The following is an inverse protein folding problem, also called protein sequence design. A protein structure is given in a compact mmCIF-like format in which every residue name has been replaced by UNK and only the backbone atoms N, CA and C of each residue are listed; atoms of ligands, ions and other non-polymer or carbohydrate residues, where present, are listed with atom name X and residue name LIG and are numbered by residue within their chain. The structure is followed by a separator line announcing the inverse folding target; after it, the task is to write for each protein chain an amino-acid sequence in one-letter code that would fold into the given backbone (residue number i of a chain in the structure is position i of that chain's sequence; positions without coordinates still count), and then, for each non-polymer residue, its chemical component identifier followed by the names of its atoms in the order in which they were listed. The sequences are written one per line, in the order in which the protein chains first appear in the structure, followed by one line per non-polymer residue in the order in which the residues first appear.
data_IF_030500300604
#
_entry.id   IF_030500300604
#
_cell.length_a   1.000
_cell.length_b   1.000
_cell.length_c   1.000
_cell.angle_alpha   90.00
_cell.angle_beta   90.00
_cell.angle_gamma   90.00
#
_symmetry.space_group_name_H-M   'P 1'
#
loop_
_entity.id
_entity.type
_entity.pdbx_description
1 polymer ?
#
# COMPACT_ATOMS: atom_id res chain seq x y z
N UNK A 1 -10.55 -8.70 -12.54
CA UNK A 1 -9.32 -8.32 -12.54
C UNK A 1 -8.47 -7.85 -13.16
N UNK A 2 -8.42 -6.30 -12.94
CA UNK A 2 -8.34 -5.05 -14.00
C UNK A 2 -6.36 -5.44 -13.62
N UNK A 3 -5.91 -5.85 -12.99
CA UNK A 3 -4.49 -5.51 -12.54
C UNK A 3 -3.34 -6.46 -13.46
N UNK A 4 -3.81 -6.91 -14.83
CA UNK A 4 -3.36 -7.32 -15.61
C UNK A 4 -3.15 -6.34 -16.63
N UNK A 5 -3.47 -5.16 -16.85
CA UNK A 5 -3.33 -4.19 -17.66
C UNK A 5 -1.44 -3.88 -17.57
N UNK A 6 -1.00 -4.51 -18.29
CA UNK A 6 0.40 -4.95 -18.70
C UNK A 6 0.44 -4.64 -20.52
N UNK A 7 -0.19 -3.23 -20.38
CA UNK A 7 -0.78 -2.32 -21.49
C UNK A 7 0.58 -1.46 -22.05
N UNK A 8 1.53 -2.09 -22.84
CA UNK A 8 2.42 -0.80 -23.76
C UNK A 8 0.83 -1.19 -25.41
N UNK A 9 -0.10 -0.02 -24.43
CA UNK A 9 -0.42 0.62 -25.38
C UNK A 9 0.31 1.38 -26.56
N UNK A 10 1.01 0.88 -27.78
CA UNK A 10 0.98 1.60 -29.18
C UNK A 10 0.21 2.27 -29.41
N UNK A 11 -0.22 3.45 -29.07
CA UNK A 11 -1.40 4.68 -29.71
C UNK A 11 0.17 5.04 -31.28
N UNK A 12 -0.58 4.02 -31.94
CA UNK A 12 -0.69 4.16 -33.54
C UNK A 12 -1.24 3.65 -34.12
N UNK A 13 -2.68 3.84 -34.44
CA UNK A 13 -3.00 2.75 -35.54
C UNK A 13 -2.41 2.81 -36.75
N UNK A 14 -1.55 3.19 -37.32
CA UNK A 14 -0.96 2.80 -38.38
C UNK A 14 1.02 2.71 -38.08
N UNK A 15 1.32 1.43 -38.68
CA UNK A 15 2.79 0.79 -38.83
C UNK A 15 3.42 2.01 -39.27
N UNK A 16 4.48 2.40 -37.78
CA UNK A 16 5.45 3.40 -38.23
C UNK A 16 6.15 3.32 -39.65
N UNK A 17 5.78 4.30 -40.25
CA UNK A 17 6.10 3.54 -42.03
C UNK A 17 7.32 4.52 -41.79
N UNK A 18 8.06 5.56 -41.19
CA UNK A 18 9.48 5.83 -41.42
C UNK A 18 9.85 6.65 -39.81
N UNK A 19 11.25 6.43 -39.75
CA UNK A 19 12.65 6.53 -38.02
C UNK A 19 11.61 7.94 -37.57
N UNK A 20 11.27 8.43 -38.02
CA UNK A 20 10.57 9.64 -36.98
C UNK A 20 9.31 9.05 -36.57
N UNK A 21 8.23 8.45 -36.95
CA UNK A 21 7.24 7.75 -35.87
C UNK A 21 7.21 7.27 -34.95
N UNK A 22 8.72 6.05 -35.17
CA UNK A 22 9.20 5.89 -33.81
C UNK A 22 9.82 6.49 -32.73
N UNK A 23 9.96 7.90 -32.99
CA UNK A 23 10.67 8.83 -32.12
C UNK A 23 9.76 9.76 -31.67
N UNK A 24 8.71 9.18 -31.39
CA UNK A 24 7.81 9.48 -30.52
C UNK A 24 7.65 9.10 -29.07
N UNK A 25 8.92 9.41 -27.98
CA UNK A 25 9.01 9.27 -26.76
C UNK A 25 8.00 9.90 -26.27
N UNK A 26 6.89 8.96 -26.09
CA UNK A 26 6.52 9.47 -24.75
C UNK A 26 6.91 9.83 -23.66
N UNK A 27 6.86 11.20 -23.38
CA UNK A 27 7.33 11.90 -22.63
C UNK A 27 7.23 11.44 -20.91
N UNK A 28 6.42 10.79 -20.52
CA UNK A 28 5.92 10.00 -18.96
C UNK A 28 5.35 9.03 -19.63
N UNK A 29 5.46 7.86 -18.71
CA UNK A 29 4.70 6.81 -18.68
C UNK A 29 3.01 6.82 -18.25
N UNK A 30 2.41 5.65 -19.42
CA UNK A 30 0.95 5.51 -19.00
C UNK A 30 0.76 5.87 -17.71
N UNK A 31 0.69 5.40 -16.77
CA UNK A 31 1.07 5.16 -15.43
C UNK A 31 1.00 6.93 -14.95
N UNK A 32 1.93 7.54 -14.72
CA UNK A 32 2.20 8.42 -14.53
C UNK A 32 1.09 9.63 -15.45
N UNK A 33 1.14 9.59 -16.79
CA UNK A 33 0.41 10.35 -17.33
C UNK A 33 -1.34 10.47 -17.15
N UNK A 34 -1.90 9.06 -16.52
CA UNK A 34 -3.01 9.03 -16.01
C UNK A 34 -3.45 9.45 -15.10
N UNK A 35 -2.21 8.98 -13.75
CA UNK A 35 -2.48 9.53 -12.50
C UNK A 35 -2.71 11.22 -12.34
N UNK A 36 -1.25 11.51 -12.86
CA UNK A 36 -1.11 13.05 -12.48
C UNK A 36 -1.95 14.03 -13.49
N UNK A 37 -2.43 13.40 -14.72
CA UNK A 37 -3.61 14.53 -15.26
C UNK A 37 -5.12 14.48 -14.48
N UNK A 38 -5.56 13.07 -13.92
CA UNK A 38 -6.67 13.38 -13.13
C UNK A 38 -6.71 13.67 -12.27
N UNK A 39 -5.15 13.39 -11.15
CA UNK A 39 -5.35 14.23 -9.75
C UNK A 39 -5.32 15.41 -9.77
N UNK A 40 -4.99 16.23 -11.24
CA UNK A 40 -4.66 17.62 -10.97
C UNK A 40 -6.01 18.43 -12.28
N UNK A 41 -6.64 17.74 -12.90
CA UNK A 41 -7.33 18.19 -14.21
C UNK A 41 -8.82 17.72 -12.97
N UNK A 42 -9.02 16.59 -12.38
CA UNK A 42 -10.23 16.16 -11.90
C UNK A 42 -10.04 15.42 -10.43
N UNK A 43 -9.48 16.16 -9.18
CA UNK A 43 -9.37 15.71 -8.00
C UNK A 43 -10.80 14.72 -7.53
N UNK A 44 -11.60 15.40 -7.86
CA UNK A 44 -12.97 15.15 -7.23
C UNK A 44 -13.23 14.64 -5.93
N UNK A 45 -12.93 15.60 -5.12
CA UNK A 45 -12.83 15.40 -3.68
C UNK A 45 -14.32 15.39 -3.22
N UNK A 46 -14.30 14.37 -1.55
CA UNK A 46 -15.30 14.47 -0.86
C UNK A 46 -15.46 16.13 0.00
N UNK A 47 -16.85 15.72 0.95
CA UNK A 47 -17.05 16.79 2.35
C UNK A 47 -15.50 17.42 2.42
N UNK A 48 -14.89 16.63 3.19
CA UNK A 48 -13.53 16.37 3.56
C UNK A 48 -12.09 17.47 2.77
N UNK A 49 -12.26 17.49 1.55
CA UNK A 49 -11.49 17.55 0.60
C UNK A 49 -10.19 16.17 -0.04
N UNK A 50 -10.75 14.96 0.74
CA UNK A 50 -10.03 14.07 0.10
C UNK A 50 -10.21 13.70 -1.31
N UNK A 51 -9.35 13.39 -2.22
CA UNK A 51 -9.34 13.11 -3.67
C UNK A 51 -10.50 11.77 -3.69
N UNK A 52 -11.06 11.86 -4.82
CA UNK A 52 -12.44 10.46 -4.91
C UNK A 52 -11.86 9.85 -6.32
N UNK A 53 -11.50 10.01 -7.08
CA UNK A 53 -11.17 10.38 -8.66
C UNK A 53 -10.03 8.83 -8.66
N UNK A 54 -9.37 8.29 -7.75
CA UNK A 54 -8.76 7.01 -7.56
C UNK A 54 -9.93 6.09 -7.87
N UNK A 55 -10.71 5.64 -6.82
CA UNK A 55 -11.94 4.66 -7.17
C UNK A 55 -12.76 4.58 -8.38
N UNK A 56 -12.67 5.91 -9.08
CA UNK A 56 -13.39 6.19 -10.47
C UNK A 56 -13.06 5.18 -11.46
N UNK A 57 -11.56 5.14 -11.20
CA UNK A 57 -10.44 4.99 -12.47
C UNK A 57 -10.16 3.36 -11.62
N UNK A 58 -10.21 2.87 -10.66
CA UNK A 58 -10.20 1.17 -10.25
C UNK A 58 -11.64 0.78 -9.77
N UNK A 59 -12.17 0.61 -10.82
CA UNK A 59 -13.74 0.24 -10.51
C UNK A 59 -14.27 -1.20 -9.51
N UNK A 60 -14.80 -1.11 -8.82
CA UNK A 60 -15.24 -2.27 -8.28
C UNK A 60 -16.18 -3.59 -9.11
N UNK A 61 -16.00 -4.88 -8.73
CA UNK A 61 -16.75 -5.40 -9.60
C UNK A 61 -18.49 -5.83 -9.33
N UNK A 62 -19.23 -5.37 -9.46
CA UNK A 62 -20.77 -5.46 -8.97
C UNK A 62 -21.50 -6.78 -9.91
N UNK A 63 -21.34 -7.77 -9.29
CA UNK A 63 -21.93 -8.79 -9.74
C UNK A 63 -23.58 -9.06 -10.53
N UNK A 64 -24.23 -7.81 -9.40
CA UNK A 64 -25.33 -7.54 -9.46
C UNK A 64 -25.77 -6.68 -10.60
N UNK A 65 -24.39 -6.40 -11.25
CA UNK A 65 -24.73 -4.89 -12.17
C UNK A 65 -25.42 -3.83 -11.39
N UNK A 66 -25.52 -3.60 -9.78
CA UNK A 66 -25.91 -2.29 -9.19
C UNK A 66 -24.66 -1.50 -8.95
N UNK A 67 -25.01 0.14 -9.17
CA UNK A 67 -23.82 0.63 -9.84
C UNK A 67 -24.63 2.11 -8.60
N UNK A 68 -25.04 1.92 -7.95
CA UNK A 68 -25.92 2.72 -6.71
C UNK A 68 -24.87 2.70 -5.47
N UNK A 69 -24.08 1.96 -5.24
CA UNK A 69 -22.64 2.46 -4.61
C UNK A 69 -21.44 2.57 -5.11
N UNK A 70 -21.11 3.10 -6.41
CA UNK A 70 -20.18 2.89 -7.33
C UNK A 70 -19.70 4.75 -6.94
N UNK A 71 -18.49 4.82 -7.00
CA UNK A 71 -17.79 6.01 -6.76
C UNK A 71 -18.38 6.87 -7.77
N UNK A 72 -18.51 6.79 -8.77
CA UNK A 72 -19.06 7.50 -9.86
C UNK A 72 -20.36 7.62 -10.26
N UNK A 73 -20.81 8.74 -10.18
CA UNK A 73 -22.14 9.14 -11.35
C UNK A 73 -22.16 8.57 -12.39
N UNK A 74 -23.53 8.54 -13.11
CA UNK A 74 -23.48 8.38 -14.66
C UNK A 74 -22.99 9.23 -15.29
N UNK A 75 -23.04 10.29 -15.12
CA UNK A 75 -22.58 11.80 -15.46
C UNK A 75 -20.89 11.70 -15.13
N UNK A 76 -20.48 10.90 -15.00
CA UNK A 76 -18.97 11.24 -14.24
C UNK A 76 -18.16 11.91 -12.87
N UNK A 77 -19.39 12.52 -11.86
CA UNK A 77 -19.34 12.99 -11.09
C UNK A 77 -18.99 12.52 -9.95
N UNK A 78 -18.27 12.76 -8.70
CA UNK A 78 -18.33 12.21 -7.19
C UNK A 78 -19.37 11.69 -7.34
N UNK A 79 -20.04 10.53 -6.76
CA UNK A 79 -21.32 10.27 -5.76
C UNK A 79 -20.98 10.66 -4.66
N UNK A 80 -20.05 10.72 -4.17
CA UNK A 80 -19.64 10.97 -2.49
C UNK A 80 -19.31 12.40 -2.27
N UNK A 81 -19.36 13.68 -3.36
CA UNK A 81 -18.86 14.79 -3.27
C UNK A 81 -19.18 15.64 -2.12
N UNK A 82 -20.84 15.04 -1.24
CA UNK A 82 -21.33 15.86 -0.53
C UNK A 82 -21.36 14.74 1.11
N UNK A 83 -20.29 14.10 0.70
CA UNK A 83 -20.25 12.84 2.04
C UNK A 83 -18.67 12.26 2.08
N UNK A 84 -18.49 11.51 2.24
CA UNK A 84 -16.91 10.84 2.49
C UNK A 84 -17.13 9.32 1.22
N UNK A 85 -15.76 9.76 0.58
CA UNK A 85 -15.67 8.47 -0.30
C UNK A 85 -15.57 7.40 -0.08
N UNK A 86 -14.81 6.86 1.69
CA UNK A 86 -14.85 5.64 2.08
C UNK A 86 -16.59 5.00 2.23
N UNK A 87 -17.71 5.40 2.01
CA UNK A 87 -18.81 5.14 2.14
C UNK A 87 -19.18 4.37 0.97
N UNK A 88 -17.91 4.49 -0.02
CA UNK A 88 -18.29 3.94 -1.40
C UNK A 88 -18.10 2.32 -1.35
N UNK A 89 -18.61 1.27 -2.27
CA UNK A 89 -17.93 0.03 -2.55
C UNK A 89 -17.46 0.24 -3.79
N UNK A 90 -16.17 0.00 -3.23
CA UNK A 90 -15.02 0.20 -4.53
C UNK A 90 -14.57 -1.26 -4.97
N UNK A 91 -13.48 -1.15 -5.65
CA UNK A 91 -12.23 -2.30 -5.88
C UNK A 91 -11.66 -2.39 -4.34
N UNK A 92 -11.19 -1.32 -3.88
CA UNK A 92 -10.37 -1.10 -2.41
C UNK A 92 -11.42 -0.77 -1.62
N UNK A 93 -12.40 0.41 -1.59
CA UNK A 93 -13.38 0.37 -0.72
C UNK A 93 -14.25 -0.46 -0.13
N UNK A 94 -14.19 -1.03 0.95
CA UNK A 94 -14.72 -1.95 1.77
C UNK A 94 -15.20 -3.69 0.83
N UNK A 95 -13.28 -3.51 0.77
CA UNK A 95 -12.62 -4.88 -0.36
C UNK A 95 -11.18 -5.38 0.97
N UNK A 96 -10.38 -4.11 0.91
CA UNK A 96 -9.51 -4.58 1.54
C UNK A 96 -9.57 -4.29 3.32
N UNK A 97 -8.87 -4.90 3.87
CA UNK A 97 -8.59 -4.71 5.70
C UNK A 97 -8.80 -3.20 6.09
N UNK A 98 -7.67 -2.56 5.24
CA UNK A 98 -7.88 -1.62 6.02
C UNK A 98 -8.95 -0.41 5.65
N UNK A 99 -9.73 -0.89 4.60
CA UNK A 99 -10.62 0.24 4.48
C UNK A 99 -12.17 -0.38 4.62
N UNK A 100 -12.36 -1.89 4.84
CA UNK A 100 -13.06 -2.16 5.48
C UNK A 100 -13.68 -1.85 7.21
N UNK A 101 -15.15 -1.23 7.01
CA UNK A 101 -15.52 -0.93 8.43
C UNK A 101 -16.24 -2.79 9.23
N UNK A 102 -16.37 -3.33 8.56
CA UNK A 102 -17.10 -5.04 8.74
C UNK A 102 -15.49 -5.87 9.50
N UNK A 103 -14.43 -5.89 9.42
CA UNK A 103 -13.42 -5.93 9.47
C UNK A 103 -12.99 -6.62 11.37
N UNK A 104 -13.54 -6.32 11.84
CA UNK A 104 -13.46 -6.36 13.13
C UNK A 104 -13.86 -8.35 13.72
N UNK A 105 -14.48 -8.49 12.67
CA UNK A 105 -14.68 -9.85 13.18
C UNK A 105 -13.63 -10.98 12.74
N UNK A 106 -13.66 -10.78 11.73
CA UNK A 106 -12.21 -11.32 10.99
C UNK A 106 -10.78 -11.27 11.08
N UNK A 107 -10.89 -10.41 12.31
CA UNK A 107 -9.20 -10.51 12.97
C UNK A 107 -8.79 -10.85 13.85
N UNK A 108 -7.94 -12.04 14.18
CA UNK A 108 -7.29 -12.89 14.83
C UNK A 108 -6.47 -12.03 15.99
N UNK A 109 -5.08 -11.22 15.50
CA UNK A 109 -3.93 -11.03 16.04
C UNK A 109 -4.19 -9.29 15.92
N UNK A 110 -3.60 -8.92 16.80
CA UNK A 110 -3.14 -7.16 17.07
C UNK A 110 -2.67 -6.42 15.77
N UNK A 111 -2.84 -4.98 15.69
CA UNK A 111 -2.91 -4.78 14.84
C UNK A 111 -1.12 -3.99 14.56
N UNK A 112 -0.58 -4.21 15.71
CA UNK A 112 1.07 -3.60 16.05
C UNK A 112 1.35 -2.33 15.42
N UNK A 113 0.79 -1.46 15.96
CA UNK A 113 1.22 -0.15 14.66
C UNK A 113 2.32 0.74 15.71
N UNK A 114 3.04 1.16 14.93
CA UNK A 114 4.12 2.40 14.92
C UNK A 114 2.94 3.57 15.32
N UNK A 115 3.85 4.77 15.34
CA UNK A 115 2.94 6.34 15.68
C UNK A 115 2.18 6.55 14.53
N UNK A 116 2.33 6.52 13.35
CA UNK A 116 1.69 6.95 12.07
C UNK A 116 0.62 5.86 12.18
N UNK A 117 0.75 4.88 12.44
CA UNK A 117 -0.50 3.79 12.56
C UNK A 117 -1.23 4.26 13.18
N UNK A 118 -0.93 4.37 14.77
CA UNK A 118 -1.69 4.66 15.68
C UNK A 118 -2.63 6.14 15.60
N UNK A 119 -1.82 7.35 14.68
CA UNK A 119 -2.67 8.37 14.58
C UNK A 119 -3.68 7.86 13.52
N UNK A 120 -3.39 7.06 11.84
CA UNK A 120 -4.26 6.78 12.08
C UNK A 120 -5.67 6.05 12.29
N UNK A 121 -5.39 5.09 12.93
CA UNK A 121 -6.09 4.75 13.78
C UNK A 121 -7.23 5.55 14.41
N UNK A 122 -6.40 6.45 15.25
CA UNK A 122 -7.36 7.08 16.24
C UNK A 122 -7.90 8.17 15.32
N UNK A 123 -7.41 8.91 13.86
CA UNK A 123 -7.94 9.94 13.31
C UNK A 123 -8.90 9.57 12.16
N UNK A 124 -8.11 9.41 11.51
CA UNK A 124 -8.75 8.97 10.32
C UNK A 124 -9.81 7.50 9.98
N UNK A 125 -9.13 6.66 10.57
CA UNK A 125 -9.95 5.43 10.78
C UNK A 125 -11.29 5.66 11.20
N UNK A 126 -11.38 5.78 12.34
CA UNK A 126 -12.98 6.58 12.86
C UNK A 126 -13.05 8.04 12.84
N UNK A 127 -14.05 8.29 12.21
CA UNK A 127 -14.04 9.58 11.85
C UNK A 127 -15.53 9.77 11.96
N UNK A 128 -16.07 10.55 12.58
CA UNK A 128 -17.74 11.11 13.16
C UNK A 128 -19.04 10.14 13.96
N UNK A 129 -17.31 9.19 14.90
CA UNK A 129 -18.16 8.50 15.35
C UNK A 129 -18.72 6.97 14.79
N UNK A 130 -18.25 6.90 13.04
CA UNK A 130 -18.30 5.34 12.20
C UNK A 130 -16.66 5.08 11.92
N UNK A 131 -16.73 3.93 12.06
CA UNK A 131 -15.44 3.30 11.72
C UNK A 131 -15.36 3.85 9.81
N UNK A 132 -14.66 4.15 9.43
CA UNK A 132 -14.71 4.19 7.77
C UNK A 132 -13.56 3.77 7.00
N UNK A 133 -12.41 3.29 7.77
CA UNK A 133 -11.22 2.95 7.44
C UNK A 133 -10.20 3.88 6.54
N UNK A 134 -9.02 3.20 5.82
CA UNK A 134 -8.66 4.11 5.38
C UNK A 134 -8.96 4.05 3.82
N UNK A 135 -8.43 5.17 3.09
CA UNK A 135 -8.74 5.60 1.60
C UNK A 135 -7.57 5.24 0.80
N UNK A 136 -7.62 4.97 -0.50
CA UNK A 136 -6.26 5.34 -1.18
C UNK A 136 -4.85 5.95 -0.66
N UNK A 137 -5.86 7.33 -0.63
CA UNK A 137 -4.21 8.34 -0.18
C UNK A 137 -3.81 8.49 0.63
N UNK A 138 -4.58 7.60 1.85
CA UNK A 138 -3.60 7.77 2.94
C UNK A 138 -2.72 6.27 3.07
N UNK A 139 -2.52 5.39 1.82
CA UNK A 139 -1.42 4.68 1.46
C UNK A 139 -0.56 5.48 0.49
N UNK A 140 -1.10 5.72 -0.66
CA UNK A 140 0.04 6.53 -1.73
C UNK A 140 -0.46 7.92 -1.41
N UNK A 141 0.63 8.36 -0.76
CA UNK A 141 0.92 9.31 -0.34
C UNK A 141 2.45 9.85 -0.13
N UNK A 142 2.50 11.56 -0.40
CA UNK A 142 4.24 11.74 -0.28
C UNK A 142 4.70 11.32 0.95
N UNK A 143 4.33 11.14 2.11
CA UNK A 143 4.60 10.44 3.12
C UNK A 143 5.28 9.10 3.06
N UNK A 144 4.95 7.96 2.42
CA UNK A 144 5.03 6.85 2.12
C UNK A 144 7.11 7.04 1.40
N UNK A 145 6.79 8.09 0.60
CA UNK A 145 8.28 8.34 -0.77
C UNK A 145 9.24 8.99 0.92
N UNK A 146 8.89 9.76 1.42
CA UNK A 146 9.88 10.58 2.55
C UNK A 146 10.12 9.29 3.40
N UNK A 147 9.42 8.43 3.61
CA UNK A 147 9.92 7.08 5.11
C UNK A 147 11.07 6.80 4.04
N UNK A 148 10.36 6.54 2.73
CA UNK A 148 10.92 5.36 2.52
C UNK A 148 12.74 5.67 2.02
N UNK A 149 12.77 7.06 1.38
CA UNK A 149 14.14 7.42 1.22
C UNK A 149 14.95 7.88 2.72
N UNK A 150 14.41 7.63 3.73
CA UNK A 150 14.97 8.18 5.37
C UNK A 150 15.66 6.54 5.79
N UNK A 151 15.04 5.62 5.23
CA UNK A 151 15.59 4.32 5.71
C UNK A 151 17.43 3.83 5.48
N UNK A 152 17.73 3.77 6.92
CA UNK A 152 18.90 3.16 6.16
C UNK A 152 19.26 2.02 7.51
N UNK A 153 18.28 0.72 7.17
CA UNK A 153 18.18 -0.21 7.42
C UNK A 153 19.17 -1.29 7.92
N UNK A 154 19.47 -1.81 9.08
CA UNK A 154 20.72 -2.46 9.62
C UNK A 154 19.81 -3.76 9.92
N UNK A 155 18.50 -3.69 10.19
CA UNK A 155 17.72 -4.85 11.10
C UNK A 155 16.31 -4.84 10.73
N UNK A 156 15.92 -5.42 9.63
CA UNK A 156 14.10 -5.24 8.98
C UNK A 156 13.26 -5.53 10.36
N UNK A 157 13.70 -6.68 10.82
CA UNK A 157 12.99 -7.39 12.08
C UNK A 157 12.90 -6.71 13.59
N UNK A 158 14.29 -6.16 13.99
CA UNK A 158 13.96 -4.90 14.93
C UNK A 158 13.59 -3.51 14.34
N UNK A 159 13.66 -3.05 13.23
CA UNK A 159 13.30 -2.26 12.70
C UNK A 159 15.04 -0.67 13.34
N UNK A 160 15.58 -1.90 13.39
CA UNK A 160 17.36 -1.11 13.24
C UNK A 160 17.72 -0.32 12.47
N UNK A 161 17.44 1.05 12.62
CA UNK A 161 17.99 2.02 11.31
C UNK A 161 16.99 2.03 10.46
N UNK A 162 15.57 2.29 10.87
CA UNK A 162 14.86 2.47 10.29
C UNK A 162 14.36 4.13 10.36
N UNK A 163 14.34 5.22 9.91
CA UNK A 163 14.81 6.12 10.23
C UNK A 163 13.30 7.04 10.53
N UNK A 164 12.79 7.59 9.32
CA UNK A 164 11.51 9.13 9.98
C UNK A 164 10.26 7.69 10.39
N UNK A 165 10.46 6.52 10.13
CA UNK A 165 9.54 5.19 10.74
C UNK A 165 9.08 5.27 12.33
N UNK A 166 10.33 5.39 12.77
CA UNK A 166 10.58 5.13 14.15
C UNK A 166 10.42 6.49 15.27
N UNK A 167 9.97 7.37 14.28
CA UNK A 167 9.69 8.98 14.85
C UNK A 167 7.99 8.97 15.22
N UNK A 168 7.79 9.49 16.07
CA UNK A 168 6.82 10.15 16.67
C UNK A 168 5.96 11.48 15.79
N UNK A 169 4.89 11.63 15.64
CA UNK A 169 4.08 12.79 14.93
C UNK A 169 4.53 14.66 14.90
N UNK A 170 4.77 14.70 15.99
CA UNK A 170 5.80 15.45 16.39
C UNK A 170 7.36 15.85 15.93
N UNK A 171 8.36 14.61 15.80
CA UNK A 171 9.33 14.45 15.31
C UNK A 171 9.00 14.28 13.65
N UNK A 172 7.94 13.93 13.13
CA UNK A 172 7.67 14.06 11.87
C UNK A 172 7.95 15.16 11.01
N UNK A 173 6.84 16.10 11.82
CA UNK A 173 6.03 17.68 11.38
C UNK A 173 7.83 18.38 11.69
N UNK A 174 8.80 18.06 12.59
CA UNK A 174 9.93 18.77 12.57
C UNK A 174 11.10 18.79 11.18
N UNK A 175 10.96 17.05 10.85
CA UNK A 175 11.70 16.48 9.86
C UNK A 175 11.02 16.98 8.68
N UNK A 176 10.11 17.10 8.34
CA UNK A 176 9.15 17.22 7.56
C UNK A 176 8.79 18.61 6.72
N UNK A 177 8.19 19.11 8.05
CA UNK A 177 7.50 20.58 7.69
C UNK A 177 8.04 21.70 8.58
N UNK A 178 8.99 21.68 9.44
CA UNK A 178 9.93 22.24 10.12
C UNK A 178 8.83 22.74 11.64
N UNK A 179 8.47 21.58 12.18
CA UNK A 179 7.44 21.60 13.25
C UNK A 179 5.95 21.74 12.83
N UNK A 180 5.29 22.05 11.77
CA UNK A 180 4.09 22.55 11.58
C UNK A 180 3.64 21.36 11.28
N UNK A 181 2.77 20.58 12.50
CA UNK A 181 1.80 19.13 12.36
C UNK A 181 0.74 19.42 11.52
N UNK A 182 0.00 20.52 11.18
CA UNK A 182 -1.02 21.14 10.37
C UNK A 182 -0.27 20.52 9.36
N UNK A 183 0.30 21.04 8.64
CA UNK A 183 0.96 20.92 7.39
C UNK A 183 2.03 19.80 7.21
N UNK A 184 1.97 18.80 8.29
CA UNK A 184 2.13 17.71 7.82
C UNK A 184 1.19 16.58 7.44
N UNK A 185 0.10 16.82 8.53
CA UNK A 185 -1.26 16.08 7.88
C UNK A 185 -1.69 16.57 7.08
N UNK A 186 -1.87 17.68 6.57
CA UNK A 186 -3.05 18.09 4.97
C UNK A 186 -1.85 17.98 3.70
N UNK A 187 -0.62 17.62 4.08
CA UNK A 187 0.59 17.33 2.95
C UNK A 187 0.89 15.75 2.89
N UNK A 188 0.87 15.51 3.62
CA UNK A 188 1.58 13.86 4.02
C UNK A 188 0.88 12.58 4.33
N UNK A 189 0.22 12.94 5.42
CA UNK A 189 -0.49 11.99 6.06
C UNK A 189 -2.34 11.79 5.50
N UNK A 190 -3.28 13.07 5.31
CA UNK A 190 -4.19 12.71 4.94
C UNK A 190 -4.20 14.11 3.85
N UNK A 191 -3.52 14.11 2.94
CA UNK A 191 -3.58 14.70 1.85
C UNK A 191 -4.59 15.33 1.27
N UNK A 192 -5.24 16.79 1.03
CA UNK A 192 -6.48 17.58 1.30
C UNK A 192 -6.58 18.01 -0.46
N UNK A 193 -7.59 18.15 -0.98
CA UNK A 193 -7.80 18.95 -2.35
C UNK A 193 -7.43 20.09 -1.45
N UNK A 194 -7.09 21.58 -1.63
CA UNK A 194 -7.07 22.87 -1.38
C UNK A 194 -6.95 23.42 -2.61
N UNK A 195 -8.19 24.49 -2.57
CA UNK A 195 -8.10 26.01 -3.55
C UNK A 195 -8.18 24.93 -5.08
N UNK A 196 -8.55 23.93 -5.65
CA UNK A 196 -8.85 22.61 -6.61
C UNK A 196 -6.65 22.25 -6.51
N UNK A 197 -6.23 22.12 -5.80
CA UNK A 197 -4.88 21.59 -6.09
C UNK A 197 -4.62 20.30 -4.78
N UNK A 198 -4.62 19.41 -5.61
CA UNK A 198 -4.47 17.93 -4.98
C UNK A 198 -3.71 17.61 -4.58
N UNK A 199 -3.14 17.76 -3.14
CA UNK A 199 -1.74 17.86 -2.92
C UNK A 199 -0.95 16.48 -2.98
N UNK A 200 -1.77 15.43 -3.39
CA UNK A 200 -1.64 14.02 -3.53
C UNK A 200 -0.71 13.93 -4.72
N UNK A 201 -1.08 14.25 -5.79
CA UNK A 201 -0.87 14.82 -7.17
C UNK A 201 0.60 14.75 -7.45
N UNK A 202 1.85 15.15 -6.12
CA UNK A 202 2.89 15.19 -6.44
C UNK A 202 3.54 13.65 -6.11
N UNK A 203 2.93 12.72 -5.35
CA UNK A 203 3.29 11.41 -5.39
C UNK A 203 3.29 11.01 -6.58
N UNK A 204 2.77 11.29 -7.72
CA UNK A 204 3.35 11.18 -9.61
C UNK A 204 4.30 11.67 -10.06
N UNK A 205 4.37 12.87 -9.97
CA UNK A 205 5.33 13.58 -10.56
C UNK A 205 6.65 13.53 -11.02
N UNK A 206 7.34 13.10 -12.03
CA UNK A 206 8.79 12.31 -12.81
C UNK A 206 9.52 13.29 -11.53
N UNK A 207 10.16 12.63 -11.22
CA UNK A 207 11.30 12.82 -10.57
C UNK A 207 11.33 13.16 -8.86
N UNK A 208 9.91 12.85 -8.45
CA UNK A 208 9.74 12.72 -6.94
C UNK A 208 9.47 11.59 -7.09
N UNK A 209 10.39 10.91 -5.50
CA UNK A 209 10.80 9.63 -5.26
C UNK A 209 12.00 9.46 -4.56
N UNK A 210 12.37 8.29 -3.88
CA UNK A 210 13.49 7.98 -3.89
C UNK A 210 14.58 7.73 -5.13
N UNK A 211 15.78 7.80 -4.75
CA UNK A 211 17.11 7.84 -5.55
C UNK A 211 17.29 5.90 -5.64
N UNK A 212 16.97 5.23 -6.70
CA UNK A 212 17.26 4.03 -7.06
C UNK A 212 18.60 3.58 -6.66
N UNK A 213 19.47 4.27 -6.88
CA UNK A 213 20.59 3.86 -7.41
C UNK A 213 21.76 4.71 -8.10
N UNK A 214 22.80 4.19 -8.43
CA UNK A 214 23.64 5.50 -8.82
C UNK A 214 23.91 4.33 -10.71
N UNK A 215 23.79 5.55 -11.24
CA UNK A 215 24.35 4.99 -12.68
C UNK A 215 25.80 5.61 -13.36
N UNK A 216 26.38 4.20 -13.48
CA UNK A 216 28.19 4.45 -13.79
C UNK A 216 27.96 4.42 -15.16
N UNK A 217 29.24 5.58 -15.27
CA UNK A 217 29.72 6.28 -17.03
C UNK A 217 29.25 4.81 -18.22
N UNK A 218 29.44 3.40 -18.02
CA UNK A 218 28.93 3.10 -19.23
C UNK A 218 27.32 2.76 -19.06
N UNK A 219 26.23 3.30 -18.20
CA UNK A 219 25.41 3.20 -18.41
C UNK A 219 24.80 2.34 -17.57
N UNK A 220 25.56 1.50 -16.76
CA UNK A 220 25.13 0.09 -16.17
C UNK A 220 24.58 0.95 -14.39
N UNK A 221 23.32 0.41 -14.00
CA UNK A 221 23.03 0.29 -12.77
C UNK A 221 23.19 -0.11 -11.23
N UNK A 222 23.35 0.87 -10.49
CA UNK A 222 23.86 0.01 -9.36
C UNK A 222 23.35 0.81 -8.50
N UNK A 223 23.18 -0.35 -6.78
CA UNK A 223 22.33 0.01 -5.60
C UNK A 223 23.09 1.14 -4.97
N UNK A 224 24.65 0.92 -4.74
CA UNK A 224 24.99 1.65 -3.94
C UNK A 224 26.06 2.56 -4.83
N UNK A 225 26.72 3.85 -3.99
CA UNK A 225 27.38 4.43 -4.34
C UNK A 225 28.88 4.39 -4.87
N UNK A 226 28.96 4.40 -5.98
CA UNK A 226 30.70 4.33 -6.42
C UNK A 226 31.03 5.70 -7.26
N UNK A 227 33.00 5.81 -7.08
CA UNK A 227 32.85 7.26 -7.56
C UNK A 227 32.99 7.44 -9.19
N UNK A 228 32.34 8.50 -8.99
CA UNK A 228 32.01 8.43 -10.67
C UNK A 228 30.19 8.63 -10.99
N UNK A 229 29.93 7.50 -10.35
CA UNK A 229 28.62 7.15 -10.91
C UNK A 229 27.21 8.33 -9.89
N UNK A 230 26.69 8.76 -10.86
CA UNK A 230 25.15 9.70 -10.68
C UNK A 230 24.00 9.25 -10.15
N UNK A 231 23.99 9.43 -9.06
CA UNK A 231 22.20 9.02 -8.59
C UNK A 231 21.10 8.86 -9.85
N UNK A 232 20.41 7.98 -9.93
CA UNK A 232 19.30 7.74 -10.70
C UNK A 232 18.34 7.85 -9.49
N UNK A 233 16.85 8.34 -10.26
CA UNK A 233 15.53 7.82 -9.62
C UNK A 233 15.03 6.80 -10.49
N UNK A 234 13.91 6.19 -9.76
CA UNK A 234 13.42 4.92 -10.21
C UNK A 234 12.40 5.58 -11.65
N UNK A 235 11.75 6.69 -11.64
CA UNK A 235 11.14 7.48 -12.36
C UNK A 235 12.33 7.62 -14.17
N UNK A 236 13.70 7.41 -13.62
CA UNK A 236 14.29 7.71 -14.99
C UNK A 236 15.01 6.60 -15.48
N UNK A 237 14.33 5.15 -14.69
CA UNK A 237 14.51 3.73 -15.50
C UNK A 237 13.82 2.78 -15.99
N UNK A 238 12.46 3.18 -14.89
CA UNK A 238 11.46 2.34 -15.62
C UNK A 238 10.25 3.29 -16.45
N UNK A 239 10.20 3.39 -17.57
CA UNK A 239 9.89 4.34 -18.66
C UNK A 239 8.17 4.40 -18.12
N UNK A 240 7.80 2.61 -17.75
CA UNK A 240 6.41 2.99 -16.56
C UNK A 240 7.25 2.86 -15.15
N UNK A 241 6.72 3.70 -14.63
CA UNK A 241 6.56 3.64 -12.94
C UNK A 241 5.52 3.08 -13.11
N UNK A 242 5.58 1.12 -13.35
CA UNK A 242 4.60 0.55 -12.97
C UNK A 242 4.52 0.07 -11.52
N UNK A 243 3.48 0.79 -11.54
CA UNK A 243 2.50 0.95 -9.99
C UNK A 243 3.34 -0.14 -8.94
N UNK A 244 2.88 -1.04 -9.68
CA UNK A 244 3.11 -2.64 -9.01
C UNK A 244 4.48 -2.94 -8.60
N UNK A 245 5.28 -2.41 -9.07
CA UNK A 245 7.04 -2.81 -8.79
C UNK A 245 7.93 -1.40 -8.76
N UNK A 246 7.63 -0.42 -8.06
CA UNK A 246 8.12 0.95 -7.78
C UNK A 246 8.20 0.41 -6.27
N UNK A 247 9.98 1.09 -5.55
CA UNK A 247 9.99 1.33 -4.39
C UNK A 247 9.13 2.12 -3.57
N UNK A 248 8.58 2.97 -4.59
CA UNK A 248 7.88 3.92 -3.71
C UNK A 248 6.23 3.75 -3.69
N UNK A 249 5.84 2.37 -3.49
CA UNK A 249 4.54 1.81 -3.30
C UNK A 249 4.86 2.30 -1.75
N UNK A 250 3.51 1.88 -1.08
CA UNK A 250 2.82 1.96 0.56
C UNK A 250 3.79 0.44 1.02
N UNK A 251 4.17 0.93 2.29
CA UNK A 251 4.79 -0.59 3.24
C UNK A 251 4.06 -0.71 4.08
N UNK A 252 3.71 -2.08 4.60
CA UNK A 252 3.70 -2.04 6.00
C UNK A 252 4.02 -1.39 7.05
N UNK A 253 5.09 -1.17 6.67
CA UNK A 253 6.24 -0.16 7.78
C UNK A 253 6.08 0.72 7.71
N UNK A 254 4.97 1.46 7.08
CA UNK A 254 4.62 2.58 7.01
C UNK A 254 3.74 2.71 8.27
N UNK A 255 2.63 1.73 8.42
CA UNK A 255 1.91 1.87 9.73
C UNK A 255 2.05 0.41 11.11
N UNK A 256 2.58 -0.13 10.49
CA UNK A 256 2.89 -0.90 11.62
C UNK A 256 4.33 -0.89 12.31
N UNK A 257 4.52 -1.61 13.37
CA UNK A 257 6.15 -1.70 13.94
C UNK A 257 6.28 -3.34 14.03
N UNK A 258 8.03 -3.29 14.03
CA UNK A 258 8.20 -4.55 13.80
C UNK A 258 8.37 -5.53 14.58
N UNK A 259 7.69 -7.03 14.64
CA UNK A 259 8.19 -7.71 13.40
C UNK A 259 7.05 -7.42 12.26
N UNK A 260 6.12 -6.86 12.85
CA UNK A 260 5.41 -7.21 11.30
C UNK A 260 5.31 -6.05 10.21
N UNK A 261 6.58 -6.19 9.55
CA UNK A 261 6.93 -5.40 8.69
C UNK A 261 7.58 -6.36 7.42
N UNK A 262 7.97 -5.67 6.49
CA UNK A 262 8.56 -6.40 5.44
C UNK A 262 10.28 -6.64 5.81
N UNK A 263 10.41 -7.58 4.97
CA UNK A 263 12.06 -7.90 4.78
C UNK A 263 13.02 -6.83 4.45
N UNK A 264 14.48 -6.76 4.75
CA UNK A 264 15.31 -6.26 3.93
C UNK A 264 15.01 -6.71 2.69
N UNK A 265 15.49 -5.44 1.89
CA UNK A 265 15.71 -5.23 0.50
C UNK A 265 17.08 -5.39 0.08
N UNK A 266 17.31 -5.34 -1.28
CA UNK A 266 18.53 -5.49 -1.80
C UNK A 266 18.52 -6.66 -2.52
N UNK A 267 17.82 -7.59 -2.96
CA UNK A 267 17.94 -9.41 -3.32
C UNK A 267 17.40 -8.88 -4.58
N UNK A 268 16.14 -7.75 -5.16
CA UNK A 268 14.96 -8.05 -5.75
C UNK A 268 15.89 -6.60 -6.76
N UNK A 269 16.51 -5.66 -7.07
CA UNK A 269 17.10 -4.97 -7.66
C UNK A 269 16.91 -4.85 -8.95
N UNK A 270 15.80 -3.94 -9.93
CA UNK A 270 16.07 -2.76 -9.04
C UNK A 270 14.16 -2.22 -8.49
N UNK A 271 14.19 -3.61 -8.13
CA UNK A 271 12.44 -3.50 -7.22
C UNK A 271 12.75 -2.93 -5.75
N UNK A 272 13.80 -3.19 -5.07
CA UNK A 272 13.71 -3.14 -3.74
C UNK A 272 15.84 -2.28 -3.92
N UNK A 273 15.84 -2.17 -2.75
CA UNK A 273 17.45 -1.57 -2.41
C UNK A 273 18.00 -1.40 -0.92
N UNK A 274 19.21 -2.52 -1.21
CA UNK A 274 19.87 -2.68 0.17
C UNK A 274 19.55 -1.41 1.47
N UNK A 275 19.58 -1.63 2.41
CA UNK A 275 19.24 -0.98 3.70
C UNK A 275 17.93 -0.16 3.88
N UNK A 276 17.04 -1.01 3.01
CA UNK A 276 15.37 -0.71 3.00
C UNK A 276 14.34 -1.81 3.21
N UNK A 277 13.45 -1.43 3.66
CA UNK A 277 11.94 -2.08 3.34
C UNK A 277 12.14 -2.86 1.76
N UNK A 278 11.66 -4.18 1.71
CA UNK A 278 11.48 -4.32 0.08
C UNK A 278 10.01 -4.72 0.31
N UNK A 279 9.37 -4.12 -0.80
CA UNK A 279 8.02 -4.55 -1.05
C UNK A 279 7.38 -5.57 -0.48
N UNK A 280 5.85 -5.30 -0.48
CA UNK A 280 5.15 -6.23 0.40
C UNK A 280 5.11 -7.79 -0.45
N UNK A 281 5.64 -7.20 -1.83
CA UNK A 281 5.12 -8.08 -2.83
C UNK A 281 6.45 -9.66 -2.85
N UNK A 282 7.66 -8.99 -2.47
CA UNK A 282 9.12 -9.72 -2.46
C UNK A 282 9.00 -9.96 -1.15
N UNK A 283 8.31 -9.24 0.16
CA UNK A 283 8.64 -10.18 1.14
C UNK A 283 8.36 -10.82 1.36
N UNK A 284 9.11 -11.69 2.71
CA UNK A 284 8.58 -13.21 2.92
C UNK A 284 8.60 -12.92 4.33
N UNK A 285 7.72 -13.74 5.07
CA UNK A 285 7.88 -14.19 6.25
C UNK A 285 7.79 -15.75 6.68
N UNK A 286 7.51 -15.78 7.72
CA UNK A 286 7.30 -17.57 8.14
C UNK A 286 7.42 -18.88 6.66
N UNK A 287 8.43 -19.11 6.78
CA UNK A 287 8.70 -20.20 5.94
C UNK A 287 8.75 -19.70 4.58
N UNK A 288 9.63 -18.68 3.96
CA UNK A 288 9.71 -18.02 3.04
C UNK A 288 7.98 -17.49 2.35
N UNK A 289 6.92 -17.69 2.99
CA UNK A 289 6.02 -17.55 2.46
C UNK A 289 5.65 -15.95 2.32
N UNK A 290 5.43 -15.38 1.05
CA UNK A 290 4.87 -13.64 0.37
C UNK A 290 4.04 -13.38 1.68
N UNK A 291 4.00 -12.36 1.46
CA UNK A 291 3.24 -11.57 2.71
C UNK A 291 1.85 -11.66 1.99
N UNK A 292 1.68 -11.60 0.68
CA UNK A 292 0.62 -11.73 -0.24
C UNK A 292 -0.20 -13.05 0.30
N UNK A 293 0.45 -14.47 0.52
CA UNK A 293 0.38 -15.63 0.52
C UNK A 293 -0.54 -15.31 2.14
N UNK A 294 -0.44 -14.63 3.28
CA UNK A 294 -1.05 -15.06 4.27
C UNK A 294 -1.79 -13.34 4.49
N UNK A 295 -1.79 -12.35 4.30
CA UNK A 295 -2.25 -11.42 4.25
C UNK A 295 -3.31 -10.77 2.67
N UNK A 296 -2.86 -12.12 1.67
CA UNK A 296 -3.89 -11.72 0.07
C UNK A 296 -3.29 -10.16 -0.02
N UNK A 297 -3.85 -9.84 -0.86
CA UNK A 297 -3.64 -8.71 -1.74
C UNK A 297 -4.25 -7.18 -1.01
N UNK A 298 -3.52 -6.19 -0.99
CA UNK A 298 -4.09 -4.99 -0.29
C UNK A 298 -4.89 -4.03 -1.27
N UNK A 299 -5.38 -4.65 -2.42
CA UNK A 299 -5.74 -3.99 -3.04
C UNK A 299 -7.01 -5.10 -3.93
N UNK A 300 -7.23 -5.87 -3.32
CA UNK A 300 -8.71 -7.10 -3.34
C UNK A 300 -7.83 -8.51 -2.92
N UNK A 301 -8.12 -9.35 -1.93
CA UNK A 301 -9.53 -10.18 -2.12
C UNK A 301 -9.95 -10.22 -0.81
N UNK A 302 -9.73 -10.28 0.36
CA UNK A 302 -10.88 -10.34 1.64
C UNK A 302 -9.95 -9.70 2.69
N UNK A 303 -10.92 -9.44 3.87
CA UNK A 303 -12.55 -9.16 3.89
C UNK A 303 -13.05 -8.41 2.91
N UNK A 304 -14.35 -9.10 3.00
CA UNK A 304 -15.31 -8.19 1.74
C UNK A 304 -16.44 -7.58 2.12
N UNK A 305 -16.59 -6.69 2.55
CA UNK A 305 -18.36 -6.28 3.37
C UNK A 305 -19.14 -6.89 2.85
N UNK A 306 -19.60 -7.09 3.57
CA UNK A 306 -20.43 -8.36 3.63
C UNK A 306 -22.33 -7.69 2.78
N UNK A 307 -22.41 -6.65 2.92
CA UNK A 307 -23.33 -5.68 2.58
C UNK A 307 -23.03 -5.34 1.02
N UNK A 308 -21.67 -5.99 0.55
CA UNK A 308 -21.62 -5.91 -1.24
C UNK A 308 -21.92 -6.16 -2.12
N UNK A 309 -22.13 -6.06 -3.53
CA UNK A 309 -22.68 -5.81 -4.50
C UNK A 309 -21.97 -7.49 -4.89
N UNK A 310 -21.38 -8.16 -4.29
CA UNK A 310 -20.51 -9.60 -5.12
C UNK A 310 -20.79 -10.60 -3.76
N UNK A 311 -21.46 -11.43 -3.58
CA UNK A 311 -21.57 -12.31 -3.17
C UNK A 311 -20.57 -13.65 -3.16
N UNK A 312 -19.88 -13.91 -4.40
CA UNK A 312 -18.80 -15.25 -4.85
C UNK A 312 -17.56 -14.67 -3.96
N UNK A 313 -17.38 -13.13 -3.71
CA UNK A 313 -15.99 -12.94 -3.16
C UNK A 313 -16.01 -12.99 -1.66
N UNK A 314 -17.13 -13.01 -1.01
CA UNK A 314 -17.00 -13.85 0.81
C UNK A 314 -16.77 -14.99 1.00
N UNK A 315 -17.52 -15.89 -0.21
CA UNK A 315 -17.34 -17.31 -0.18
C UNK A 315 -16.27 -17.84 -1.06
N UNK A 316 -15.44 -17.18 -1.38
CA UNK A 316 -13.90 -17.44 -1.97
C UNK A 316 -13.02 -17.51 -1.06
N UNK A 317 -13.67 -15.74 0.01
CA UNK A 317 -12.15 -15.82 0.77
C UNK A 317 -12.70 -17.11 1.92
N UNK A 318 -13.70 -17.51 2.21
CA UNK A 318 -14.03 -18.60 3.57
C UNK A 318 -13.54 -19.40 3.67
N UNK A 319 -13.42 -20.21 2.45
CA UNK A 319 -12.67 -21.13 2.28
C UNK A 319 -10.96 -21.24 2.43
N UNK A 320 -10.48 -20.25 2.81
CA UNK A 320 -9.24 -20.05 2.98
C UNK A 320 -8.89 -20.47 4.80
N UNK A 321 -9.58 -20.10 5.83
CA UNK A 321 -9.52 -20.20 6.89
C UNK A 321 -10.42 -21.53 7.16
N UNK A 322 -10.18 -22.09 8.52
CA UNK A 322 -11.19 -23.31 8.77
C UNK A 322 -12.30 -23.03 9.70
N UNK A 323 -12.10 -21.95 10.68
CA UNK A 323 -13.52 -20.92 10.85
C UNK A 323 -14.34 -20.09 10.13
N UNK A 324 -14.08 -20.21 8.63
CA UNK A 324 -15.02 -19.42 7.94
C UNK A 324 -14.66 -18.01 7.90
N UNK A 325 -13.57 -17.41 8.80
CA UNK A 325 -13.04 -16.14 8.64
C UNK A 325 -12.52 -15.75 7.26
N UNK A 326 -12.83 -14.42 6.76
CA UNK A 326 -12.34 -13.97 5.40
C UNK A 326 -11.07 -12.96 5.58
N UNK A 327 -10.25 -12.77 6.85
CA UNK A 327 -9.36 -11.93 7.13
C UNK A 327 -8.03 -12.72 6.59
N UNK A 328 -6.91 -12.28 7.21
CA UNK A 328 -5.57 -13.03 6.95
C UNK A 328 -5.52 -14.53 7.39
N UNK A 329 -4.78 -15.40 6.26
CA UNK A 329 -5.04 -16.47 6.55
C UNK A 329 -4.41 -17.07 8.04
N UNK A 330 -5.36 -17.52 8.71
CA UNK A 330 -4.12 -18.25 10.27
C UNK A 330 -3.99 -19.52 9.76
N UNK A 331 -3.32 -20.02 11.04
CA UNK A 331 -2.36 -21.03 11.12
C UNK A 331 -2.97 -22.41 10.76
N UNK A 332 -4.38 -22.25 10.97
CA UNK A 332 -5.22 -23.73 10.78
C UNK A 332 -5.10 -24.19 8.53
N UNK A 333 -4.51 -23.06 8.10
CA UNK A 333 -5.19 -23.58 6.58
C UNK A 333 -4.13 -24.14 6.21
N UNK A 334 -2.86 -24.22 7.14
CA UNK A 334 -2.00 -24.96 6.55
C UNK A 334 -1.68 -26.39 7.57
N UNK A 335 -1.69 -26.06 9.15
CA UNK A 335 -1.52 -26.75 9.89
C UNK A 335 -2.62 -27.30 10.84
N UNK A 336 -2.49 -28.13 11.68
CA UNK A 336 -3.07 -28.67 12.80
C UNK A 336 -3.06 -28.06 13.80
N UNK A 337 -3.80 -27.65 14.70
CA UNK A 337 -3.95 -25.96 15.65
C UNK A 337 -4.25 -26.57 17.33
N UNK A 338 -3.64 -25.96 18.19
CA UNK A 338 -4.49 -25.69 19.13
C UNK A 338 -6.00 -25.41 19.09
N UNK A 339 -6.51 -25.16 20.45
CA UNK A 339 -7.84 -24.29 20.10
C UNK A 339 -7.61 -23.04 20.35
N UNK A 340 -6.11 -22.18 20.53
CA UNK A 340 -5.86 -20.86 20.20
C UNK A 340 -5.70 -20.95 18.92
N UNK A 341 -5.78 -21.62 18.06
CA UNK A 341 -5.18 -21.43 16.75
C UNK A 341 -3.87 -21.55 16.39
N UNK A 342 -3.09 -22.07 17.09
CA UNK A 342 -1.39 -21.71 17.00
C UNK A 342 -1.18 -23.31 16.48
N UNK A 343 -0.17 -23.37 15.48
CA UNK A 343 0.03 -24.93 15.21
C UNK A 343 0.60 -26.00 16.55
N UNK A 344 0.50 -26.92 16.25
CA UNK A 344 0.26 -28.32 16.97
C UNK A 344 1.80 -28.42 17.61
N UNK A 345 2.73 -28.23 16.23
CA UNK A 345 4.20 -28.28 16.45
C UNK A 345 5.09 -27.16 16.58
N UNK A 346 4.55 -25.99 16.78
CA UNK A 346 5.04 -24.87 17.28
C UNK A 346 4.56 -24.77 18.90
N UNK A 347 3.75 -25.47 19.62
CA UNK A 347 2.69 -25.03 21.07
C UNK A 347 4.26 -25.18 21.93
N UNK A 348 5.25 -25.83 22.13
CA UNK A 348 5.63 -25.37 22.93
C UNK A 348 7.31 -24.54 22.57
N UNK A 349 7.52 -23.73 21.63
CA UNK A 349 8.40 -22.61 21.30
C UNK A 349 8.33 -21.82 22.18
N UNK A 350 9.26 -21.24 22.69
CA UNK A 350 9.37 -19.73 23.34
C UNK A 350 9.59 -18.87 22.39
N UNK A 351 8.67 -17.45 22.66
CA UNK A 351 9.08 -16.16 21.76
C UNK A 351 8.85 -14.88 23.34
N UNK A 352 9.66 -14.32 22.53
CA UNK A 352 9.98 -13.18 24.25
C UNK A 352 9.91 -13.62 25.52
N UNK A 353 10.60 -14.66 25.75
CA UNK A 353 10.78 -15.75 26.85
C UNK A 353 9.33 -16.06 27.54
N UNK A 354 8.25 -16.19 26.57
CA UNK A 354 7.00 -16.61 27.21
C UNK A 354 6.76 -17.68 26.30
N UNK A 355 6.02 -18.99 26.36
CA UNK A 355 5.65 -20.28 25.69
C UNK A 355 4.59 -19.03 24.26
N UNK A 356 4.67 -20.32 23.56
CA UNK A 356 3.59 -19.36 22.18
C UNK A 356 2.17 -20.13 22.14
N UNK A 357 2.23 -21.63 22.94
CA UNK A 357 1.09 -22.48 22.60
C UNK A 357 -0.49 -22.09 22.70
N UNK A 358 -0.26 -21.21 23.97
CA UNK A 358 -1.70 -20.34 24.00
C UNK A 358 -2.09 -19.42 23.61
N UNK A 359 -1.00 -18.28 23.21
CA UNK A 359 -1.32 -17.77 22.42
C UNK A 359 -0.80 -16.96 20.85
N UNK A 360 -2.05 -16.74 20.39
CA UNK A 360 -1.78 -16.57 19.17
C UNK A 360 -1.02 -15.37 18.60
N UNK A 361 -1.14 -14.55 18.97
CA UNK A 361 -0.55 -13.26 18.46
C UNK A 361 0.73 -13.51 18.88
N UNK A 362 1.52 -13.65 20.07
CA UNK A 362 2.87 -14.17 19.90
C UNK A 362 3.24 -15.21 19.39
N UNK A 363 2.48 -16.09 18.75
CA UNK A 363 3.03 -17.47 17.32
C UNK A 363 2.76 -16.41 16.54
N UNK A 364 1.76 -15.70 15.91
CA UNK A 364 2.07 -14.60 14.83
C UNK A 364 3.30 -13.54 14.49
N UNK A 365 3.79 -12.89 15.99
CA UNK A 365 4.97 -12.44 16.06
C UNK A 365 6.05 -13.09 16.02
N UNK A 366 6.32 -14.65 16.77
CA UNK A 366 7.45 -15.38 16.60
C UNK A 366 7.22 -15.70 14.84
N UNK A 367 6.01 -16.18 14.02
CA UNK A 367 6.14 -16.12 12.55
C UNK A 367 6.70 -15.05 11.90
N UNK A 368 6.43 -13.67 12.21
CA UNK A 368 7.08 -12.49 11.69
C UNK A 368 8.42 -12.35 11.60
N UNK A 369 8.96 -12.95 12.96
CA UNK A 369 10.67 -12.92 13.43
C UNK A 369 11.04 -13.85 12.64
N UNK A 370 10.55 -15.25 12.46
CA UNK A 370 11.43 -16.45 11.90
C UNK A 370 10.85 -16.21 10.35
N UNK A 371 12.18 -15.56 10.33
CA UNK A 371 12.55 -15.23 8.04
C UNK A 371 13.69 -16.04 7.69
#
# INVERSE_FOLDING_TARGET
HADNAIGRFQMNDAPATNEADTKVRAKLSLTEALHRKHARAMPAPDAKGRPGNCQMCHPAHSDRGLFDRFPATRDGANRYAEGDNRDGLGSYTGRDLHSNPYRATELHAGSHLNAIGQWYRDTVWSEDGKDRGLYCTHCHNPLSNALYQADRLTDAATGGGAGLRSKTIPELAAALTGGNVQQLIDRYLDPKVVDGTDHNAATWDHGNGPPLGYQRGDGTVVAKAEPGATPIAYGDLSGSKDFWFSPGLPHCADCHAPPFVESMGGEFFPMDQPAKYSLMRFSHGHAQITCQGCHQSAHGLFPVNPLGNDAASPQQAAQYNADGSTGPVGCGACHRTTAAGVPLVARNLIYGGSPIGDDYDRAVAWAHADR
#
